data_IF_773729003347
#
_entry.id   IF_773729003347
#
_cell.length_a   1.000
_cell.length_b   1.000
_cell.length_c   1.000
_cell.angle_alpha   90.00
_cell.angle_beta   90.00
_cell.angle_gamma   90.00
#
_symmetry.space_group_name_H-M   'P 1'
#
loop_
_entity.id
_entity.type
_entity.pdbx_description
1 polymer ?
#
# COMPACT_ATOMS: atom_id res chain seq x y z
N UNK A 1 -5.30 -0.38 -10.89
CA UNK A 1 -5.79 1.18 -10.85
C UNK A 1 -4.71 2.24 -11.00
N UNK A 2 -3.51 1.91 -10.62
CA UNK A 2 -2.73 3.51 -10.78
C UNK A 2 -1.45 2.91 -12.17
N UNK A 3 -1.98 1.61 -13.01
CA UNK A 3 -1.27 1.59 -14.20
C UNK A 3 -1.19 2.45 -15.22
N UNK A 4 -2.32 3.44 -15.45
CA UNK A 4 -2.16 4.72 -16.58
C UNK A 4 -1.62 6.19 -15.94
N UNK A 5 -1.02 6.21 -14.92
CA UNK A 5 -0.30 6.96 -13.98
C UNK A 5 0.56 7.61 -15.35
N UNK A 6 1.12 8.36 -15.90
CA UNK A 6 2.63 8.97 -16.75
C UNK A 6 3.22 9.20 -15.87
N UNK A 7 3.29 9.70 -14.63
CA UNK A 7 4.26 9.49 -13.14
C UNK A 7 5.28 8.06 -13.25
N UNK A 8 4.36 6.97 -12.90
CA UNK A 8 5.09 5.87 -12.79
C UNK A 8 5.70 5.39 -14.15
N UNK A 9 5.54 5.73 -15.27
CA UNK A 9 6.09 5.27 -16.73
C UNK A 9 7.15 6.23 -16.75
N UNK A 10 7.28 7.18 -16.03
CA UNK A 10 8.43 7.98 -15.98
C UNK A 10 9.80 7.96 -14.92
N UNK A 11 8.80 7.09 -13.49
CA UNK A 11 10.00 6.77 -12.58
C UNK A 11 10.43 5.14 -13.13
N UNK A 12 10.01 4.73 -13.99
CA UNK A 12 10.46 3.48 -14.70
C UNK A 12 11.33 3.69 -15.31
N UNK A 13 11.17 4.59 -16.35
CA UNK A 13 12.45 5.44 -17.21
C UNK A 13 13.54 5.65 -16.60
N UNK A 14 13.83 6.33 -15.64
CA UNK A 14 14.57 7.09 -14.64
C UNK A 14 15.33 5.46 -13.79
N UNK A 15 14.70 4.57 -13.29
CA UNK A 15 15.15 3.26 -13.30
C UNK A 15 15.73 2.68 -13.97
N UNK A 16 15.26 2.61 -15.51
CA UNK A 16 15.64 1.53 -16.51
C UNK A 16 17.10 2.32 -17.16
N UNK A 17 17.04 3.58 -16.58
CA UNK A 17 18.49 4.20 -16.78
C UNK A 17 19.81 3.78 -15.72
N UNK A 18 19.08 3.23 -15.05
CA UNK A 18 20.08 3.21 -13.72
C UNK A 18 21.07 4.32 -13.12
N UNK A 19 19.75 5.31 -13.20
CA UNK A 19 20.09 6.63 -12.24
C UNK A 19 20.23 6.62 -10.84
N UNK A 20 19.55 5.59 -10.20
CA UNK A 20 19.25 5.21 -8.59
C UNK A 20 20.61 4.82 -8.08
N UNK A 21 21.55 3.71 -9.25
CA UNK A 21 22.24 3.01 -9.04
C UNK A 21 21.56 1.64 -8.34
N UNK A 22 22.49 0.68 -7.79
CA UNK A 22 22.05 -0.69 -7.95
C UNK A 22 20.62 -0.26 -6.12
N UNK A 23 19.30 -0.82 -6.82
CA UNK A 23 18.49 -0.70 -5.81
C UNK A 23 18.29 -1.73 -5.17
N UNK A 24 18.36 -1.58 -2.95
CA UNK A 24 18.11 -2.60 -2.69
C UNK A 24 17.55 -2.78 -1.52
N UNK A 25 16.63 -1.56 -1.20
CA UNK A 25 15.62 -1.15 -0.22
C UNK A 25 14.20 -0.45 -1.19
N UNK A 26 13.06 -1.01 -0.79
CA UNK A 26 12.02 -0.59 -0.67
C UNK A 26 11.25 -0.18 -0.01
N UNK A 27 10.97 0.81 0.82
CA UNK A 27 9.71 1.34 1.44
C UNK A 27 8.35 1.52 0.85
N UNK A 28 7.41 1.34 1.20
CA UNK A 28 6.17 1.67 1.25
C UNK A 28 5.22 1.98 2.87
N UNK A 29 4.55 2.76 2.66
CA UNK A 29 3.94 3.34 3.82
C UNK A 29 2.05 4.04 3.26
N UNK A 30 1.22 3.52 4.05
CA UNK A 30 0.10 3.93 4.32
C UNK A 30 -0.80 3.90 5.39
N UNK A 31 -0.84 5.52 5.89
CA UNK A 31 -0.94 5.74 7.21
C UNK A 31 -2.34 6.76 7.08
N UNK A 32 -3.37 5.96 8.33
CA UNK A 32 -4.70 7.08 7.95
C UNK A 32 -4.75 7.12 9.15
N UNK A 33 -5.86 8.23 9.87
CA UNK A 33 -6.36 8.55 11.13
C UNK A 33 -7.89 9.43 10.69
N UNK A 34 -8.55 8.53 10.62
CA UNK A 34 -9.97 8.42 10.27
C UNK A 34 -10.85 7.37 10.85
N UNK A 35 -12.19 8.03 11.00
CA UNK A 35 -13.07 6.52 11.38
C UNK A 35 -13.39 6.39 9.52
N UNK A 36 -13.54 7.07 8.51
CA UNK A 36 -13.73 6.55 7.34
C UNK A 36 -12.27 5.58 6.41
N UNK A 37 -11.53 6.51 7.02
CA UNK A 37 -10.00 6.24 6.30
C UNK A 37 -9.96 4.65 7.15
N UNK A 38 -10.42 4.01 8.33
CA UNK A 38 -10.56 2.78 8.86
C UNK A 38 -11.69 2.11 8.61
N UNK A 39 -12.31 2.69 7.54
CA UNK A 39 -13.80 1.59 7.16
C UNK A 39 -14.99 1.54 8.23
N UNK A 40 -14.51 2.86 9.34
CA UNK A 40 -16.02 2.62 10.28
C UNK A 40 -16.85 3.77 9.48
N UNK A 41 -17.45 3.23 8.29
CA UNK A 41 -18.33 3.94 7.63
C UNK A 41 -19.82 3.65 8.18
N UNK A 42 -20.73 4.87 8.23
CA UNK A 42 -22.28 5.07 8.70
C UNK A 42 -22.95 4.12 8.17
N UNK A 43 -23.29 3.08 8.66
CA UNK A 43 -25.04 2.34 8.14
C UNK A 43 -25.57 3.23 7.41
N UNK A 44 -25.99 3.48 6.29
CA UNK A 44 -27.41 4.06 5.77
C UNK A 44 -28.62 3.03 6.84
N UNK A 45 -29.62 4.45 6.63
CA UNK A 45 -31.15 4.24 7.33
C UNK A 45 -31.87 3.11 6.66
N UNK A 46 -31.78 3.46 5.06
CA UNK A 46 -32.58 2.13 4.23
C UNK A 46 -32.01 1.11 4.17
N UNK A 47 -30.85 0.36 5.10
CA UNK A 47 -30.17 -0.51 4.96
C UNK A 47 -30.97 -2.00 5.94
N UNK A 48 -31.87 -2.51 4.93
CA UNK A 48 -32.68 -3.39 5.88
C UNK A 48 -33.01 -4.92 4.45
N UNK A 49 -33.54 -5.61 5.41
CA UNK A 49 -33.73 -7.17 4.44
C UNK A 49 -34.15 -7.10 2.96
N UNK A 50 -34.91 -5.59 2.45
CA UNK A 50 -35.72 -5.75 1.26
C UNK A 50 -34.13 -4.62 0.67
N UNK A 51 -33.54 -4.11 0.67
CA UNK A 51 -32.29 -3.29 -0.04
C UNK A 51 -31.28 -4.01 0.02
N UNK A 52 -31.01 -4.91 0.79
CA UNK A 52 -29.77 -5.38 0.80
C UNK A 52 -30.33 -7.21 0.73
N UNK A 53 -30.00 -7.91 -0.35
CA UNK A 53 -29.71 -9.59 -0.58
C UNK A 53 -28.50 -9.56 0.25
N UNK A 54 -28.88 -9.60 1.70
CA UNK A 54 -27.34 -10.54 2.80
C UNK A 54 -26.94 -11.73 2.17
N UNK A 55 -28.28 -12.96 1.42
CA UNK A 55 -27.78 -14.32 1.72
C UNK A 55 -26.88 -13.99 -0.12
N UNK A 56 -26.97 -13.77 -0.92
CA UNK A 56 -26.03 -13.29 -1.94
C UNK A 56 -24.95 -12.49 -1.59
N UNK A 57 -24.58 -11.87 -0.77
CA UNK A 57 -23.85 -11.28 -0.51
C UNK A 57 -22.35 -12.08 0.30
N UNK A 58 -23.14 -12.79 1.58
CA UNK A 58 -22.33 -13.15 2.17
C UNK A 58 -22.25 -14.75 1.89
N UNK A 59 -22.79 -15.62 0.56
CA UNK A 59 -22.07 -16.68 0.22
C UNK A 59 -20.98 -17.15 -0.14
N UNK A 60 -20.08 -16.49 -0.28
CA UNK A 60 -18.58 -16.52 -0.50
C UNK A 60 -18.00 -16.86 1.14
N UNK A 61 -18.78 -16.25 2.11
CA UNK A 61 -18.18 -16.23 3.61
C UNK A 61 -18.15 -17.87 3.96
N UNK A 62 -17.39 -18.36 4.62
CA UNK A 62 -17.27 -19.35 5.46
C UNK A 62 -18.21 -19.38 6.84
N UNK A 63 -18.72 -18.26 7.11
CA UNK A 63 -19.27 -17.85 8.62
C UNK A 63 -20.84 -17.30 8.18
N UNK A 64 -21.66 -18.60 8.05
CA UNK A 64 -23.09 -17.22 8.18
C UNK A 64 -23.38 -16.66 9.14
N UNK A 65 -23.78 -15.56 8.77
CA UNK A 65 -24.74 -14.83 10.16
C UNK A 65 -26.18 -14.99 9.94
N UNK A 66 -26.98 -14.56 10.98
CA UNK A 66 -28.19 -13.75 9.94
C UNK A 66 -28.44 -12.61 9.84
N UNK A 67 -29.88 -12.14 8.95
CA UNK A 67 -29.76 -10.48 8.56
C UNK A 67 -30.21 -9.93 10.15
N UNK A 68 -29.36 -9.15 10.48
CA UNK A 68 -29.68 -8.36 11.66
C UNK A 68 -28.75 -6.74 11.89
N UNK A 69 -28.43 -6.47 12.94
CA UNK A 69 -27.63 -5.54 13.18
C UNK A 69 -26.30 -6.01 12.99
N UNK A 70 -25.65 -7.05 13.33
CA UNK A 70 -24.58 -7.61 12.91
C UNK A 70 -24.28 -7.38 11.29
N UNK A 71 -25.00 -8.17 10.52
CA UNK A 71 -25.50 -8.46 9.51
C UNK A 71 -25.39 -7.41 8.41
N UNK A 72 -25.69 -5.85 8.36
CA UNK A 72 -25.61 -4.51 8.33
C UNK A 72 -24.55 -3.91 8.66
N UNK A 73 -23.79 -4.23 9.58
CA UNK A 73 -22.41 -3.61 10.11
C UNK A 73 -21.54 -4.15 9.06
N UNK A 74 -21.18 -5.76 8.40
CA UNK A 74 -19.91 -6.31 7.95
C UNK A 74 -20.57 -5.95 6.88
N UNK A 75 -22.10 -5.98 5.89
CA UNK A 75 -22.25 -5.42 4.91
C UNK A 75 -21.51 -4.07 4.77
N UNK A 76 -22.15 -2.84 5.35
CA UNK A 76 -21.47 -1.83 5.29
C UNK A 76 -19.74 -1.41 5.29
N UNK A 77 -19.45 -2.51 6.37
CA UNK A 77 -17.99 -1.89 6.78
C UNK A 77 -17.03 -3.33 6.32
N UNK A 78 -17.89 -3.71 4.93
CA UNK A 78 -17.12 -5.50 4.93
C UNK A 78 -15.50 -5.77 5.35
N UNK A 79 -14.36 -4.68 5.18
CA UNK A 79 -13.30 -4.34 4.91
C UNK A 79 -12.67 -4.89 6.49
N UNK A 80 -13.38 -4.45 7.35
CA UNK A 80 -13.20 -4.67 8.44
C UNK A 80 -13.28 -6.27 8.94
N UNK A 81 -13.84 -7.41 8.31
CA UNK A 81 -14.00 -8.69 8.14
C UNK A 81 -12.75 -9.54 7.25
N UNK A 82 -12.62 -10.60 7.71
CA UNK A 82 -11.48 -11.79 7.09
C UNK A 82 -12.74 -12.50 6.05
N UNK A 83 -13.76 -12.24 6.44
CA UNK A 83 -14.58 -13.16 5.92
C UNK A 83 -15.42 -12.59 4.23
N UNK A 84 -15.07 -11.18 4.04
CA UNK A 84 -15.18 -10.57 3.38
C UNK A 84 -14.15 -9.43 2.24
N UNK A 85 -12.99 -9.76 2.87
CA UNK A 85 -12.00 -8.94 2.45
C UNK A 85 -10.43 -9.37 3.55
N UNK A 86 -9.66 -8.62 3.05
CA UNK A 86 -8.06 -8.82 3.80
C UNK A 86 -7.48 -6.90 3.92
N UNK A 87 -8.40 -6.49 4.60
CA UNK A 87 -8.00 -5.42 5.44
C UNK A 87 -6.83 -4.61 4.76
N UNK A 88 -5.68 -4.06 5.70
CA UNK A 88 -4.59 -3.51 5.20
C UNK A 88 -3.93 -4.17 4.02
N UNK A 89 -3.71 -5.43 4.00
CA UNK A 89 -3.27 -6.19 2.66
C UNK A 89 -3.52 -6.20 1.32
N UNK A 90 -5.19 -6.42 1.02
CA UNK A 90 -5.81 -6.53 -0.09
C UNK A 90 -6.12 -4.87 -0.40
N UNK A 91 -6.89 -4.05 0.63
CA UNK A 91 -7.11 -2.67 0.44
C UNK A 91 -6.43 -1.92 0.24
N UNK A 92 -5.04 -2.01 0.54
CA UNK A 92 -4.17 -0.66 0.59
C UNK A 92 -2.87 -0.95 0.27
N UNK A 93 -1.99 -2.42 0.34
CA UNK A 93 -0.75 -2.11 -0.39
C UNK A 93 -1.25 -3.19 -1.52
N UNK A 94 -2.06 -3.80 -1.75
CA UNK A 94 -1.98 -3.79 -3.52
C UNK A 94 -1.96 -2.94 -4.35
N UNK A 95 -2.31 -1.61 -3.80
CA UNK A 95 -2.41 -0.70 -4.77
C UNK A 95 -1.01 -0.27 -4.60
N UNK A 96 0.00 -0.18 -3.90
CA UNK A 96 1.11 0.50 -3.52
C UNK A 96 2.12 -0.63 -4.04
N UNK A 97 1.47 -1.40 -3.68
CA UNK A 97 2.65 -2.89 -4.57
C UNK A 97 2.26 -2.89 -5.77
N UNK A 98 1.01 -2.50 -6.86
CA UNK A 98 0.98 -2.59 -8.09
C UNK A 98 2.01 -1.45 -8.67
N UNK A 99 1.83 -0.37 -8.00
CA UNK A 99 2.07 0.50 -8.75
C UNK A 99 3.97 0.95 -8.63
N UNK A 100 4.21 0.15 -7.58
CA UNK A 100 5.84 -0.47 -7.38
C UNK A 100 6.03 -1.16 -8.53
N UNK A 101 5.52 -2.41 -8.64
CA UNK A 101 5.41 -3.54 -9.03
C UNK A 101 5.65 -2.99 -11.16
N UNK A 102 5.04 -2.24 -11.10
CA UNK A 102 5.02 -1.65 -12.30
C UNK A 102 6.14 -0.62 -12.53
N UNK A 103 6.85 -0.04 -11.68
CA UNK A 103 7.83 0.33 -11.91
C UNK A 103 9.03 -0.27 -11.91
N UNK A 104 9.18 -1.36 -11.08
CA UNK A 104 10.25 -1.93 -10.66
C UNK A 104 10.27 -3.60 -11.60
N UNK A 105 9.52 -4.01 -11.74
CA UNK A 105 9.33 -5.33 -12.50
C UNK A 105 9.39 -6.36 -11.15
N UNK A 106 8.75 -6.31 -10.39
CA UNK A 106 9.26 -7.21 -9.11
C UNK A 106 8.80 -8.67 -8.96
N UNK A 107 7.67 -8.57 -9.44
CA UNK A 107 7.19 -10.39 -9.57
C UNK A 107 6.66 -10.87 -8.16
N UNK A 108 6.94 -12.40 -7.75
CA UNK A 108 6.38 -12.63 -7.04
C UNK A 108 7.77 -12.67 -6.25
N UNK A 109 7.42 -11.79 -4.73
CA UNK A 109 8.81 -12.24 -3.90
C UNK A 109 8.84 -13.77 -3.15
N UNK A 110 9.98 -14.09 -3.20
CA UNK A 110 10.83 -15.46 -2.46
C UNK A 110 10.14 -16.07 -1.53
N UNK A 111 10.48 -15.24 -0.73
CA UNK A 111 9.88 -14.95 0.82
C UNK A 111 8.90 -13.45 1.16
N UNK A 112 7.91 -14.02 2.21
CA UNK A 112 6.91 -12.88 2.63
C UNK A 112 6.83 -13.58 4.02
N UNK A 113 6.99 -12.40 4.44
CA UNK A 113 6.72 -12.40 6.58
C UNK A 113 5.74 -10.95 6.97
N UNK A 114 5.24 -11.29 7.71
CA UNK A 114 4.51 -9.91 8.26
C UNK A 114 3.88 -10.30 9.64
N UNK A 115 3.58 -9.15 10.06
CA UNK A 115 3.03 -8.63 11.58
C UNK A 115 2.14 -7.87 11.96
N UNK A 116 1.11 -7.92 12.64
CA UNK A 116 0.55 -6.95 12.95
C UNK A 116 -0.86 -7.29 14.15
N UNK A 117 -1.92 -6.13 13.91
CA UNK A 117 -2.77 -6.51 15.30
C UNK A 117 -4.17 -5.43 15.29
N UNK A 118 -4.80 -5.73 16.39
CA UNK A 118 -6.06 -4.94 16.24
C UNK A 118 -5.43 -3.73 17.61
N UNK A 119 -5.13 -2.76 17.31
CA UNK A 119 -4.26 -1.88 18.33
C UNK A 119 -4.99 -0.74 19.01
N UNK A 120 -5.98 0.20 18.03
CA UNK A 120 -7.18 1.29 18.44
C UNK A 120 -8.04 0.90 17.96
N UNK A 121 -8.37 0.25 16.86
CA UNK A 121 -10.01 0.46 16.80
C UNK A 121 -10.62 -1.22 17.06
N UNK A 122 -11.02 -0.89 18.17
CA UNK A 122 -12.23 -1.95 19.47
C UNK A 122 -13.31 -2.10 19.01
N UNK A 123 -13.80 -2.10 17.93
CA UNK A 123 -14.98 -2.44 17.37
C UNK A 123 -15.52 -3.29 17.12
N UNK A 124 -14.88 -4.63 16.90
CA UNK A 124 -15.17 -5.99 16.59
C UNK A 124 -14.54 -6.63 15.36
N UNK A 125 -13.85 -5.72 14.83
CA UNK A 125 -13.35 -6.63 13.68
C UNK A 125 -12.06 -7.28 13.79
N UNK A 126 -11.86 -8.20 12.85
CA UNK A 126 -10.86 -9.29 12.73
C UNK A 126 -9.92 -8.78 12.32
N UNK A 127 -9.81 -7.73 11.07
CA UNK A 127 -8.78 -7.41 10.47
C UNK A 127 -7.78 -6.47 11.59
N UNK A 128 -6.77 -6.72 10.95
CA UNK A 128 -5.66 -5.88 11.99
C UNK A 128 -6.04 -3.75 11.48
N UNK A 129 -5.77 -3.26 12.20
CA UNK A 129 -5.65 -1.86 12.07
C UNK A 129 -4.20 -1.24 12.01
N UNK A 130 -3.11 -2.01 12.53
CA UNK A 130 -1.82 -2.03 12.18
C UNK A 130 -1.22 -3.18 11.46
N UNK A 131 -0.54 -2.97 10.52
CA UNK A 131 0.04 -3.95 9.43
C UNK A 131 1.11 -4.01 8.92
N UNK A 132 2.54 -4.99 8.80
CA UNK A 132 3.56 -4.60 8.54
C UNK A 132 3.78 -5.86 7.47
N UNK A 133 4.64 -5.71 6.53
CA UNK A 133 5.59 -7.01 5.41
C UNK A 133 6.20 -6.64 4.90
N UNK A 134 6.68 -7.66 4.81
CA UNK A 134 8.58 -7.85 4.38
C UNK A 134 8.26 -8.67 3.46
N UNK A 135 8.96 -8.42 2.03
CA UNK A 135 8.72 -9.08 0.67
C UNK A 135 10.33 -9.56 0.32
N UNK A 136 10.42 -10.49 0.33
CA UNK A 136 12.29 -10.27 0.16
C UNK A 136 12.36 -10.97 -1.58
N UNK A 137 13.21 -10.27 -2.44
CA UNK A 137 13.70 -10.72 -3.85
C UNK A 137 15.23 -11.16 -3.96
N UNK A 138 15.48 -11.93 -3.32
CA UNK A 138 17.50 -12.78 -3.48
C UNK A 138 17.79 -12.51 -4.72
N UNK A 139 17.20 -12.65 -5.50
CA UNK A 139 17.88 -13.19 -7.00
C UNK A 139 17.45 -11.41 -7.58
N UNK A 140 17.22 -10.39 -7.13
CA UNK A 140 17.42 -9.07 -7.19
C UNK A 140 17.95 -8.15 -6.20
N UNK A 141 18.56 -8.88 -5.09
CA UNK A 141 19.07 -8.34 -4.56
C UNK A 141 18.23 -7.10 -3.41
N UNK A 142 17.13 -7.55 -3.54
CA UNK A 142 16.23 -6.61 -2.81
C UNK A 142 15.45 -6.77 -1.91
N UNK A 143 15.09 -5.98 -0.92
CA UNK A 143 13.81 -6.34 -0.10
C UNK A 143 12.91 -4.85 -0.12
N UNK A 144 11.10 -5.51 0.11
CA UNK A 144 10.38 -4.24 0.05
C UNK A 144 9.83 -4.35 1.85
N UNK A 145 9.95 -3.53 2.44
CA UNK A 145 9.30 -3.95 3.56
C UNK A 145 7.68 -2.24 3.33
N UNK A 146 6.34 -3.04 3.71
CA UNK A 146 5.41 -2.21 3.56
C UNK A 146 4.98 -1.96 5.31
N UNK A 147 4.86 -0.98 5.52
CA UNK A 147 4.35 -0.09 7.13
C UNK A 147 2.86 0.75 6.72
N UNK A 148 1.80 0.22 7.67
CA UNK A 148 0.22 0.58 7.59
C UNK A 148 0.06 0.83 8.88
N UNK A 149 -0.81 1.94 9.11
CA UNK A 149 -1.56 2.12 10.53
C UNK A 149 -2.77 3.17 10.09
N UNK A 150 -3.77 2.69 11.12
CA UNK A 150 -5.14 3.52 11.02
C UNK A 150 -5.04 4.46 11.46
N UNK A 151 -4.26 5.02 12.66
CA UNK A 151 -4.41 5.30 13.72
C UNK A 151 -3.40 6.79 14.34
N UNK A 152 -2.62 7.15 12.58
CA UNK A 152 -1.95 7.70 12.49
C UNK A 152 -1.80 8.55 10.86
N UNK A 153 -2.15 9.77 10.54
CA UNK A 153 -1.77 10.38 9.43
C UNK A 153 -0.11 10.54 9.39
N UNK A 154 0.56 10.45 10.02
CA UNK A 154 1.97 10.47 9.58
C UNK A 154 2.96 9.81 8.62
N UNK A 155 2.68 10.07 7.47
CA UNK A 155 3.19 9.38 6.28
C UNK A 155 4.67 9.64 5.58
N UNK A 156 5.78 8.57 5.68
CA UNK A 156 7.32 9.31 5.06
C UNK A 156 7.28 9.03 3.81
N UNK A 157 6.04 8.97 3.35
CA UNK A 157 5.74 8.44 1.60
C UNK A 157 6.55 7.32 1.38
N UNK A 158 6.38 6.83 0.07
CA UNK A 158 7.04 5.47 -0.71
C UNK A 158 8.35 6.10 -1.49
N UNK A 159 9.41 4.71 -1.04
CA UNK A 159 10.85 5.33 -1.30
C UNK A 159 11.19 3.96 -1.96
N UNK A 160 12.07 4.36 -2.93
CA UNK A 160 12.88 3.40 -3.97
C UNK A 160 14.36 3.96 -3.64
N UNK A 161 15.16 3.33 -3.05
CA UNK A 161 16.08 3.32 -2.26
C UNK A 161 17.30 2.68 -3.23
N UNK A 162 18.53 3.46 -3.92
CA UNK A 162 19.38 3.13 -4.99
C UNK A 162 20.93 3.56 -4.24
N UNK A 163 21.92 2.87 -4.31
CA UNK A 163 23.04 3.32 -3.69
C UNK A 163 23.50 5.08 -4.55
N UNK A 164 23.00 5.33 -5.39
CA UNK A 164 23.07 6.49 -5.96
C UNK A 164 21.93 7.77 -5.82
N UNK A 165 21.04 7.43 -5.16
CA UNK A 165 19.70 8.76 -5.61
C UNK A 165 18.33 7.05 -4.81
N UNK A 166 17.68 8.50 -3.74
CA UNK A 166 16.27 7.75 -3.66
C UNK A 166 15.03 8.32 -4.70
N UNK A 167 14.70 7.84 -5.16
CA UNK A 167 12.69 8.08 -5.57
C UNK A 167 12.28 8.23 -4.58
N UNK A 168 11.05 9.59 -3.90
CA UNK A 168 10.38 9.54 -3.36
C UNK A 168 9.08 9.60 -3.94
N UNK A 169 7.89 8.74 -4.04
CA UNK A 169 7.00 8.69 -4.64
C UNK A 169 6.00 9.08 -4.16
N UNK A 170 5.42 10.55 -4.46
CA UNK A 170 3.96 11.12 -4.14
C UNK A 170 3.14 9.93 -3.05
N UNK A 171 2.75 10.23 -1.50
CA UNK A 171 1.99 9.07 -0.94
C UNK A 171 1.24 9.48 -0.98
N UNK A 172 -0.09 8.13 -1.30
CA UNK A 172 -1.16 8.15 -1.47
C UNK A 172 -1.54 8.44 -0.20
N UNK A 173 -1.29 9.29 0.52
CA UNK A 173 -2.21 9.80 1.77
C UNK A 173 -4.18 10.47 1.19
N UNK A 174 -4.06 9.95 -0.23
CA UNK A 174 -5.20 10.76 -0.93
C UNK A 174 -5.47 9.52 -2.20
N UNK A 175 -6.43 8.70 -2.00
CA UNK A 175 -6.92 7.76 -3.00
C UNK A 175 -7.02 8.98 -4.16
N UNK A 176 -6.38 8.84 -5.41
CA UNK A 176 -6.65 9.77 -6.32
C UNK A 176 -5.68 10.84 -6.85
N UNK A 177 -4.59 11.58 -5.73
CA UNK A 177 -3.55 12.45 -6.09
C UNK A 177 -2.67 11.40 -6.70
N UNK A 178 -2.65 11.96 -7.85
CA UNK A 178 -1.23 11.21 -8.65
C UNK A 178 -0.03 12.75 -8.54
N UNK A 179 0.75 12.57 -7.52
CA UNK A 179 1.65 12.99 -6.96
C UNK A 179 2.81 12.55 -8.37
N UNK A 180 3.28 13.41 -8.44
CA UNK A 180 4.88 12.96 -9.41
C UNK A 180 5.90 12.27 -8.13
N UNK A 181 7.24 12.29 -8.92
CA UNK A 181 7.86 12.20 -8.02
C UNK A 181 9.03 12.49 -7.67
N UNK A 182 10.03 12.67 -6.51
CA UNK A 182 11.13 13.52 -6.55
C UNK A 182 12.09 12.49 -6.37
N UNK A 183 13.38 12.81 -7.47
CA UNK A 183 14.47 11.90 -7.11
C UNK A 183 16.13 12.80 -6.39
N UNK A 184 16.38 12.07 -5.17
CA UNK A 184 17.42 12.78 -4.38
C UNK A 184 18.51 12.33 -4.55
N UNK A 185 19.50 13.07 -5.02
CA UNK A 185 21.04 11.95 -5.08
C UNK A 185 21.50 11.67 -3.36
N UNK A 186 22.32 10.62 -3.43
CA UNK A 186 23.08 10.16 -2.47
C UNK A 186 24.13 11.36 -2.87
N UNK A 187 24.36 11.88 -2.12
CA UNK A 187 25.68 13.18 -2.16
C UNK A 187 27.15 12.11 -1.87
N UNK A 188 27.06 11.30 -0.99
CA UNK A 188 28.36 10.40 -0.27
C UNK A 188 28.97 9.31 -1.37
N UNK A 189 27.69 9.30 -2.53
CA UNK A 189 27.85 8.31 -3.32
C UNK A 189 28.64 8.38 -4.09
N UNK A 190 29.73 7.42 -4.87
CA UNK A 190 30.93 7.87 -5.34
C UNK A 190 30.58 8.00 -6.66
N UNK A 191 29.84 7.20 -7.08
CA UNK A 191 29.39 7.14 -8.47
C UNK A 191 28.14 9.00 -8.54
N UNK A 192 27.86 9.14 -7.81
CA UNK A 192 27.08 10.41 -7.88
C UNK A 192 27.77 11.41 -8.17
N UNK A 193 29.51 11.51 -7.80
CA UNK A 193 30.06 12.57 -7.86
C UNK A 193 31.11 12.39 -9.09
N UNK A 194 30.99 11.35 -9.54
CA UNK A 194 32.08 10.89 -11.29
C UNK A 194 30.60 11.06 -12.39
N UNK A 195 29.48 11.21 -11.81
CA UNK A 195 28.18 11.68 -13.11
C UNK A 195 28.15 13.01 -12.88
N UNK A 196 28.27 13.57 -11.59
CA UNK A 196 28.19 15.48 -11.72
C UNK A 196 29.63 16.06 -12.29
N UNK A 197 30.66 15.23 -11.96
CA UNK A 197 32.08 15.60 -12.47
C UNK A 197 32.44 15.44 -14.16
N UNK A 198 31.52 15.00 -14.65
CA UNK A 198 31.10 14.20 -15.77
C UNK A 198 30.01 14.67 -16.33
N UNK A 199 29.19 15.65 -16.32
CA UNK A 199 28.17 16.26 -16.80
C UNK A 199 26.87 15.63 -17.04
N UNK A 200 26.74 14.44 -16.71
CA UNK A 200 25.51 13.47 -16.93
C UNK A 200 24.56 13.54 -16.29
N UNK A 201 24.68 14.05 -14.90
CA UNK A 201 23.56 14.83 -14.57
C UNK A 201 24.33 16.38 -13.38
N UNK A 202 23.21 16.83 -13.30
CA UNK A 202 23.09 18.33 -13.09
C UNK A 202 22.47 18.66 -12.09
#
# INVERSE_FOLDING_TARGET
>A
QNRQVEANEKAKQIIDQGLLGPINLIELTTNRNSPWGAWVWTIHPDGNSKTIDWDTFQEPSPNKIPFGEEALRRFFRWRCWYDYGTGLSGDLFSHDFDATNQIMDLGIPKYASSSGGIYFYKDGRDVPDVWHATLEYPEKDLTLLYSATLSSNDSRGNRIMGHDATMILGGQSNIGSVGGFIVTADQESTQYRERLESGVIN
#
